data_IF_451543468206
#
_entry.id   IF_451543468206
#
_cell.length_a   1.000
_cell.length_b   1.000
_cell.length_c   1.000
_cell.angle_alpha   90.00
_cell.angle_beta   90.00
_cell.angle_gamma   90.00
#
_symmetry.space_group_name_H-M   'P 1'
#
loop_
_entity.id
_entity.type
_entity.pdbx_description
1 polymer ?
#
# COMPACT_ATOMS: atom_id res chain seq x y z
N UNK A 1 4.11 27.69 2.49
CA UNK A 1 3.06 27.41 3.44
C UNK A 1 3.51 25.70 3.77
N UNK A 2 4.10 25.53 4.97
CA UNK A 2 3.91 23.95 4.93
C UNK A 2 2.40 23.50 5.36
N UNK A 3 1.84 22.20 4.97
CA UNK A 3 0.75 21.99 5.68
C UNK A 3 0.49 20.96 6.32
N UNK A 4 -0.23 21.43 7.71
CA UNK A 4 0.17 19.99 8.59
C UNK A 4 -1.28 19.50 8.52
N UNK A 5 -1.15 18.90 7.39
CA UNK A 5 -2.70 17.88 7.31
C UNK A 5 -2.48 16.54 8.09
N UNK A 6 -3.34 16.10 9.07
CA UNK A 6 -3.46 15.48 9.74
C UNK A 6 -4.57 14.74 8.86
N UNK A 7 -4.32 12.93 8.68
CA UNK A 7 -5.63 12.09 7.89
C UNK A 7 -5.71 10.87 9.04
N UNK A 8 -4.71 10.46 9.62
CA UNK A 8 -5.25 9.46 10.59
C UNK A 8 -6.44 9.97 11.83
N UNK A 9 -7.41 8.71 12.21
CA UNK A 9 -8.46 9.04 12.63
C UNK A 9 -7.91 9.23 13.76
N UNK A 10 -8.44 10.27 14.65
CA UNK A 10 -7.73 10.29 16.38
C UNK A 10 -8.40 9.86 17.23
N UNK A 11 -9.39 8.52 17.11
CA UNK A 11 -10.28 7.86 17.52
C UNK A 11 -9.01 6.51 17.77
N UNK A 12 -8.17 6.49 16.71
CA UNK A 12 -7.02 5.23 16.70
C UNK A 12 -6.04 5.68 17.85
N UNK A 13 -5.75 7.08 17.47
CA UNK A 13 -4.07 7.28 18.30
C UNK A 13 -4.78 7.79 19.82
N UNK A 14 -6.17 7.78 20.16
CA UNK A 14 -6.91 8.14 21.29
C UNK A 14 -6.63 6.29 21.84
N UNK A 15 -7.06 5.66 21.41
CA UNK A 15 -6.67 4.34 21.60
C UNK A 15 -5.53 3.51 22.46
N UNK A 16 -4.64 4.17 21.57
CA UNK A 16 -3.14 4.20 22.08
C UNK A 16 -2.46 5.24 23.02
N UNK A 17 -3.08 5.99 23.65
CA UNK A 17 -2.87 7.14 24.38
C UNK A 17 -2.41 8.11 23.39
N UNK A 18 -2.17 8.48 22.03
CA UNK A 18 -1.51 9.10 21.33
C UNK A 18 -2.35 10.31 20.81
N UNK A 19 -1.56 11.75 20.12
CA UNK A 19 -1.95 12.53 19.62
C UNK A 19 -1.66 12.49 18.20
N UNK A 20 -2.09 12.93 17.59
CA UNK A 20 -1.51 14.11 16.38
C UNK A 20 -0.23 14.56 15.82
N UNK A 21 0.09 14.96 17.23
CA UNK A 21 1.50 16.22 17.32
C UNK A 21 2.76 15.00 17.86
N UNK A 22 2.17 14.03 18.33
CA UNK A 22 3.51 12.75 18.80
C UNK A 22 4.14 12.12 17.84
N UNK A 23 3.07 12.32 16.27
CA UNK A 23 3.60 11.67 14.87
C UNK A 23 4.86 12.31 14.45
N UNK A 24 5.12 13.50 15.15
CA UNK A 24 6.48 14.01 14.66
C UNK A 24 7.72 13.84 15.40
N UNK A 25 7.51 12.82 16.14
CA UNK A 25 8.40 12.92 17.32
C UNK A 25 9.08 11.18 16.93
N UNK A 26 10.00 10.78 16.14
CA UNK A 26 10.47 9.51 15.79
C UNK A 26 10.41 8.54 17.18
N UNK A 27 10.85 9.33 18.19
CA UNK A 27 10.92 8.26 19.64
C UNK A 27 9.70 7.34 19.88
N UNK A 28 8.42 8.60 18.97
CA UNK A 28 6.86 7.59 19.46
C UNK A 28 7.33 6.08 18.51
N UNK A 29 8.21 5.82 17.59
CA UNK A 29 7.57 5.46 16.53
C UNK A 29 7.20 3.32 17.56
N UNK A 30 7.55 3.06 18.35
CA UNK A 30 6.88 1.97 18.60
C UNK A 30 5.50 2.67 19.52
N UNK A 31 5.23 3.02 19.91
CA UNK A 31 3.82 3.29 20.09
C UNK A 31 3.06 3.25 19.34
N UNK A 32 3.75 3.67 17.80
CA UNK A 32 2.43 3.89 16.27
C UNK A 32 2.34 3.17 15.96
N UNK A 33 3.23 1.85 16.16
CA UNK A 33 3.03 0.10 15.54
C UNK A 33 1.35 -0.19 15.66
N UNK A 34 0.45 -0.30 16.91
CA UNK A 34 -1.10 -0.83 16.73
C UNK A 34 -1.93 -0.15 15.71
N UNK A 35 -1.31 1.42 15.77
CA UNK A 35 -1.97 2.70 14.83
C UNK A 35 -1.87 2.14 13.51
N UNK A 36 -0.75 2.28 13.29
CA UNK A 36 -0.26 1.50 11.57
C UNK A 36 -1.28 0.36 11.29
N UNK A 37 -0.82 -1.05 12.05
CA UNK A 37 -1.15 -1.88 12.20
C UNK A 37 -2.76 -2.26 11.69
N UNK A 38 -3.48 -1.52 12.43
CA UNK A 38 -4.89 -1.28 12.35
C UNK A 38 -5.45 -0.56 10.90
N UNK A 39 -4.55 0.41 10.35
CA UNK A 39 -4.63 1.11 9.19
C UNK A 39 -4.44 0.51 7.71
N UNK A 40 -3.53 -0.37 8.05
CA UNK A 40 -3.43 -1.15 6.74
C UNK A 40 -3.72 -2.28 7.36
N UNK A 41 -4.61 -2.72 8.21
CA UNK A 41 -5.82 -4.38 8.12
C UNK A 41 -6.65 -3.86 7.65
N UNK A 42 -7.27 -2.45 8.01
CA UNK A 42 -8.08 -1.83 7.59
C UNK A 42 -8.40 -2.07 5.70
N UNK A 43 -7.07 -1.22 5.52
CA UNK A 43 -6.63 -0.83 3.93
C UNK A 43 -6.83 -2.58 2.88
N UNK A 44 -6.04 -3.56 4.27
CA UNK A 44 -5.75 -4.95 3.13
C UNK A 44 -7.01 -5.62 2.78
N UNK A 45 -8.73 -5.22 3.60
CA UNK A 45 -9.97 -5.60 4.03
C UNK A 45 -10.49 -5.12 2.29
N UNK A 46 -10.47 -4.10 1.88
CA UNK A 46 -10.39 -3.87 0.49
C UNK A 46 -9.54 -4.37 -0.97
N UNK A 47 -8.71 -4.98 -0.56
CA UNK A 47 -7.53 -5.81 -1.67
C UNK A 47 -8.99 -6.61 -2.92
N UNK A 48 -9.77 -7.63 -2.20
CA UNK A 48 -10.66 -8.71 -2.44
C UNK A 48 -11.84 -7.88 -3.23
N UNK A 49 -12.23 -6.86 -2.49
CA UNK A 49 -13.05 -6.32 -3.77
C UNK A 49 -12.47 -5.27 -4.74
N UNK A 50 -12.06 -4.47 -4.62
CA UNK A 50 -10.83 -4.07 -5.51
C UNK A 50 -10.56 -4.78 -6.32
N UNK A 51 -9.82 -5.62 -6.40
CA UNK A 51 -9.52 -6.75 -7.51
C UNK A 51 -11.02 -7.42 -8.28
N UNK A 52 -11.83 -7.90 -7.62
CA UNK A 52 -13.35 -8.19 -7.88
C UNK A 52 -13.60 -7.29 -9.34
N UNK A 53 -13.28 -5.83 -8.78
CA UNK A 53 -14.23 -4.70 -9.63
C UNK A 53 -13.54 -4.48 -10.66
N UNK A 54 -11.77 -4.33 -10.36
CA UNK A 54 -10.90 -4.33 -11.78
C UNK A 54 -11.22 -5.45 -13.11
N UNK A 55 -11.28 -6.91 -12.36
CA UNK A 55 -11.55 -8.16 -13.57
C UNK A 55 -13.02 -8.03 -13.51
N UNK A 56 -14.09 -7.48 -13.01
CA UNK A 56 -15.39 -6.92 -14.08
C UNK A 56 -15.59 -5.89 -14.78
N UNK A 57 -14.77 -5.07 -14.32
CA UNK A 57 -14.83 -3.24 -15.05
C UNK A 57 -15.11 -3.76 -16.15
N UNK A 58 -16.41 -3.04 -17.02
CA UNK A 58 -15.61 -3.17 -18.70
C UNK A 58 -14.66 -2.44 -19.14
N UNK A 59 -13.95 -2.51 -20.08
CA UNK A 59 -12.53 -2.03 -20.71
C UNK A 59 -12.87 -1.47 -21.71
N UNK A 60 -13.88 -0.08 -21.77
CA UNK A 60 -14.47 1.10 -22.86
C UNK A 60 -13.95 2.47 -22.18
N UNK A 61 -13.78 3.56 -23.21
CA UNK A 61 -13.82 4.19 -23.01
C UNK A 61 -11.93 4.94 -22.41
N UNK A 62 -10.85 4.13 -23.41
CA UNK A 62 -9.81 4.91 -22.60
C UNK A 62 -9.18 3.73 -21.30
N UNK A 63 -10.50 3.14 -20.60
CA UNK A 63 -9.93 1.91 -19.91
C UNK A 63 -9.26 1.02 -20.02
N UNK A 64 -7.62 0.70 -19.63
CA UNK A 64 -7.00 -0.11 -19.82
C UNK A 64 -6.87 -0.99 -18.81
N UNK A 65 -7.10 -2.49 -18.93
CA UNK A 65 -6.50 -3.43 -17.69
C UNK A 65 -5.34 -2.74 -16.52
N UNK A 66 -4.55 -2.21 -17.22
CA UNK A 66 -3.31 -2.17 -17.07
C UNK A 66 -3.48 -0.72 -15.89
N UNK A 67 -4.21 0.68 -15.96
CA UNK A 67 -4.18 1.79 -15.92
C UNK A 67 -4.78 1.50 -14.41
N UNK A 68 -5.63 0.30 -14.23
CA UNK A 68 -6.01 0.37 -13.00
C UNK A 68 -5.56 -0.82 -11.99
N UNK A 69 -4.59 -1.81 -12.74
CA UNK A 69 -3.95 -2.89 -12.48
C UNK A 69 -2.56 -2.73 -11.62
N UNK A 70 -1.82 -1.85 -12.25
CA UNK A 70 -0.26 -1.06 -12.13
C UNK A 70 -1.02 -0.41 -10.62
N UNK A 71 -1.34 0.21 -10.19
CA UNK A 71 -1.86 1.56 -8.50
C UNK A 71 -2.43 0.55 -8.31
N UNK A 72 -3.53 -0.52 -8.09
CA UNK A 72 -3.52 -1.70 -7.17
C UNK A 72 -2.17 -1.76 -6.75
N UNK A 73 -1.77 -2.82 -7.70
CA UNK A 73 -0.04 -3.89 -7.44
C UNK A 73 0.64 -3.29 -6.58
N UNK A 74 0.68 -1.58 -7.01
CA UNK A 74 2.10 -0.78 -6.59
C UNK A 74 1.04 -0.69 -5.03
N UNK A 75 -0.20 -0.70 -4.33
CA UNK A 75 -0.70 -0.42 -2.98
C UNK A 75 -0.52 -2.02 -2.80
N UNK A 76 -0.78 -2.61 -2.95
CA UNK A 76 -0.25 -4.18 -2.40
C UNK A 76 1.03 -4.67 -2.04
N UNK A 77 2.04 -3.87 -2.73
CA UNK A 77 3.62 -3.78 -2.15
C UNK A 77 3.38 -2.68 -1.02
N UNK A 78 2.86 -1.79 -1.24
CA UNK A 78 3.13 -0.78 -0.16
C UNK A 78 2.59 -1.60 1.47
N UNK A 79 1.24 -1.86 0.97
CA UNK A 79 1.31 -2.41 2.28
C UNK A 79 1.75 -3.54 2.71
N UNK A 80 2.14 -5.00 1.90
CA UNK A 80 3.49 -5.37 2.55
C UNK A 80 4.20 -4.95 3.16
N UNK A 81 4.78 -3.88 2.76
CA UNK A 81 6.19 -2.69 3.10
C UNK A 81 5.51 -2.27 4.86
N UNK A 82 4.96 -1.75 4.70
CA UNK A 82 4.21 -1.31 6.12
C UNK A 82 3.88 -2.16 6.73
N UNK A 83 3.09 -3.58 7.01
CA UNK A 83 3.14 -4.64 7.94
C UNK A 83 4.39 -5.16 8.15
N UNK A 84 5.39 -5.20 7.26
CA UNK A 84 6.90 -5.70 7.46
C UNK A 84 7.72 -4.45 8.16
N UNK A 85 7.53 -2.81 7.91
CA UNK A 85 8.60 -2.55 8.78
C UNK A 85 7.14 -1.22 9.13
N UNK A 86 6.10 -1.15 10.03
CA UNK A 86 5.39 -0.73 10.37
C UNK A 86 5.95 1.04 10.91
N UNK A 87 7.28 0.53 11.89
CA UNK A 87 7.83 1.88 13.04
C UNK A 87 8.47 2.41 12.06
N UNK A 88 9.14 2.25 11.09
CA UNK A 88 9.72 2.72 9.96
C UNK A 88 8.35 4.42 9.49
N UNK A 89 7.63 4.23 9.14
CA UNK A 89 6.24 5.18 9.24
C UNK A 89 6.27 6.49 9.56
N UNK A 90 6.77 6.12 11.34
CA UNK A 90 7.34 7.53 12.20
C UNK A 90 8.58 7.42 12.60
N UNK A 91 9.55 6.37 12.37
CA UNK A 91 10.96 6.78 13.24
C UNK A 91 11.87 7.59 11.42
N UNK A 92 11.23 6.55 10.39
CA UNK A 92 11.55 7.86 9.24
C UNK A 92 11.16 8.39 8.09
N UNK A 93 9.86 8.71 8.78
CA UNK A 93 8.68 9.05 7.31
C UNK A 93 8.53 8.59 6.65
N UNK A 94 9.48 7.49 5.86
CA UNK A 94 9.03 6.76 4.22
C UNK A 94 8.72 5.33 4.33
N UNK A 95 8.18 4.48 3.81
CA UNK A 95 7.80 3.43 3.88
C UNK A 95 7.28 3.34 1.99
N UNK A 96 8.42 2.81 1.42
CA UNK A 96 8.30 2.54 0.12
C UNK A 96 8.64 0.70 -0.76
N UNK A 97 8.03 0.85 -1.65
CA UNK A 97 8.71 -0.39 -2.62
C UNK A 97 9.47 0.06 -3.01
N UNK A 98 10.24 -0.47 -3.59
CA UNK A 98 11.55 -0.41 -4.16
C UNK A 98 11.28 -0.20 -6.04
N UNK A 99 12.60 0.90 -6.36
CA UNK A 99 12.01 1.25 -7.70
C UNK A 99 12.28 -0.10 -8.69
N UNK A 100 12.95 -1.37 -8.22
CA UNK A 100 12.98 -2.37 -8.88
C UNK A 100 11.59 -3.47 -8.88
N UNK A 101 11.04 -3.25 -7.61
CA UNK A 101 10.05 -3.73 -7.85
C UNK A 101 8.64 -2.79 -9.01
N UNK A 102 8.64 -1.83 -9.02
CA UNK A 102 7.88 -0.98 -9.86
C UNK A 102 8.16 -1.17 -10.87
N UNK A 103 9.75 -1.40 -11.21
CA UNK A 103 10.00 -1.37 -12.89
C UNK A 103 9.44 -2.86 -13.56
N UNK A 104 9.64 -4.21 -12.19
CA UNK A 104 9.05 -5.47 -12.67
C UNK A 104 8.15 -5.37 -12.95
N UNK A 105 6.81 -4.30 -11.90
CA UNK A 105 5.31 -4.44 -12.34
C UNK A 105 4.96 -4.14 -13.63
N UNK A 106 6.02 -2.72 -14.00
CA UNK A 106 5.56 -2.46 -15.71
C UNK A 106 5.96 -3.32 -16.68
N UNK A 107 6.69 -3.58 -16.47
CA UNK A 107 7.23 -4.67 -17.63
C UNK A 107 6.26 -5.94 -17.84
N UNK A 108 5.43 -6.60 -16.55
CA UNK A 108 4.46 -7.41 -16.86
C UNK A 108 3.22 -7.15 -18.29
N UNK A 109 3.09 -5.15 -17.96
CA UNK A 109 2.08 -5.10 -18.73
C UNK A 109 2.81 -4.21 -19.79
N UNK A 110 3.75 -4.55 -20.28
CA UNK A 110 4.63 -3.60 -21.52
C UNK A 110 4.13 -4.93 -23.16
N UNK A 111 3.89 -6.54 -22.62
CA UNK A 111 3.50 -7.01 -23.71
C UNK A 111 2.12 -7.51 -24.75
N UNK A 112 1.62 -8.14 -24.94
CA UNK A 112 0.66 -8.10 -25.73
C UNK A 112 -0.16 -9.46 -24.46
N UNK A 113 0.11 -10.00 -23.60
CA UNK A 113 -0.41 -11.13 -22.50
C UNK A 113 -0.65 -10.39 -21.55
N UNK A 114 -1.98 -10.24 -21.05
CA UNK A 114 -2.34 -9.72 -20.17
C UNK A 114 -2.59 -10.55 -18.70
N UNK A 115 -1.39 -10.48 -18.05
CA UNK A 115 -0.72 -11.48 -16.99
C UNK A 115 -1.96 -11.68 -15.59
N UNK A 116 -2.14 -12.33 -15.53
CA UNK A 116 -3.22 -13.23 -14.34
C UNK A 116 -3.21 -11.61 -12.62
N UNK A 117 -4.18 -11.31 -12.88
CA UNK A 117 -3.72 -10.33 -11.81
C UNK A 117 -3.82 -10.79 -10.18
N UNK A 118 -4.72 -11.84 -9.96
CA UNK A 118 -4.48 -12.55 -8.30
C UNK A 118 -3.46 -13.50 -8.21
N UNK A 119 -2.70 -13.57 -9.34
CA UNK A 119 -1.40 -14.46 -9.49
C UNK A 119 -0.32 -13.51 -8.87
N UNK A 120 -0.18 -11.99 -9.31
CA UNK A 120 0.51 -11.25 -9.34
C UNK A 120 0.04 -10.89 -7.69
N UNK A 121 -0.55 -10.46 -6.99
CA UNK A 121 -1.15 -10.25 -5.79
C UNK A 121 -0.65 -10.65 -5.25
N UNK A 122 -1.15 -12.13 -5.13
CA UNK A 122 -0.69 -13.01 -4.35
C UNK A 122 1.02 -13.29 -4.28
N UNK A 123 1.64 -13.13 -5.37
CA UNK A 123 3.34 -13.12 -5.25
C UNK A 123 3.43 -11.88 -4.41
N UNK A 124 3.01 -10.33 -4.60
CA UNK A 124 3.31 -9.02 -4.26
C UNK A 124 3.54 -8.94 -2.36
N UNK A 125 2.19 -9.83 -2.22
CA UNK A 125 1.82 -9.95 -0.98
C UNK A 125 2.91 -10.53 0.10
N UNK A 126 3.38 -11.61 -1.09
CA UNK A 126 4.29 -12.18 0.10
C UNK A 126 5.99 -12.25 -0.52
N UNK A 127 6.31 -11.30 -1.00
CA UNK A 127 8.00 -10.74 -1.58
C UNK A 127 7.86 -9.92 -2.88
N UNK A 128 8.50 -9.01 -2.47
CA UNK A 128 9.30 -7.90 -3.50
C UNK A 128 8.80 -9.16 -5.27
N UNK A 129 8.20 -8.43 -6.25
CA UNK A 129 7.55 -9.03 -7.41
C UNK A 129 9.46 -8.98 -7.91
N UNK A 130 10.41 -8.52 -7.91
CA UNK A 130 11.84 -8.89 -8.71
C UNK A 130 13.10 -9.37 -7.84
N UNK A 131 12.35 -10.46 -7.14
CA UNK A 131 13.41 -10.95 -6.12
C UNK A 131 12.97 -12.48 -6.13
N UNK A 132 12.35 -12.95 -7.15
CA UNK A 132 12.49 -14.16 -7.76
C UNK A 132 12.84 -14.79 -8.84
#
# INVERSE_FOLDING_TARGET
REENNVYVPAELLAAEGLAAADIADPDNAAAFVPVVETIVDRAAGYLDDAQRWIEAMPLARGNSLAAWTIPFLLAVGTLRELRCRPEDVVATGSVKISRAEVGAVLARFAGDEAPSLGALRRQMEQAPLHER
#
